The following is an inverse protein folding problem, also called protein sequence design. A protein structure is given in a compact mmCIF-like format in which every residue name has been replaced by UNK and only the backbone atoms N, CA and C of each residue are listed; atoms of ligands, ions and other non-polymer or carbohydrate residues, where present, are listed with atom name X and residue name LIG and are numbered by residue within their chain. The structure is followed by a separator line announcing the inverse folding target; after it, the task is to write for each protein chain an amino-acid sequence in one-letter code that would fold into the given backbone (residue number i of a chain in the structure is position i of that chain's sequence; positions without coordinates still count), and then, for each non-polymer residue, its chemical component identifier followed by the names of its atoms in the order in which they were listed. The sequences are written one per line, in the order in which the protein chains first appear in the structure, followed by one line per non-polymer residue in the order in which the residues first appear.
data_IF_089701798958
#
_entry.id   IF_089701798958
#
_cell.length_a   1.000
_cell.length_b   1.000
_cell.length_c   1.000
_cell.angle_alpha   90.00
_cell.angle_beta   90.00
_cell.angle_gamma   90.00
#
_symmetry.space_group_name_H-M   'P 1'
#
loop_
_entity.id
_entity.type
_entity.pdbx_description
1 polymer ?
#
# COMPACT_ATOMS: atom_id res chain seq x y z
N UNK A 1 36.42 29.69 27.14
CA UNK A 1 38.51 28.75 27.13
C UNK A 1 38.58 28.07 25.64
N UNK A 2 39.60 28.51 25.13
CA UNK A 2 40.41 28.23 23.92
C UNK A 2 41.00 26.78 23.58
N UNK A 3 41.13 26.30 22.63
CA UNK A 3 41.96 25.48 22.57
C UNK A 3 41.78 24.13 22.70
N UNK A 4 41.70 22.98 21.64
CA UNK A 4 42.55 22.66 20.19
C UNK A 4 42.04 21.21 19.40
N UNK A 5 42.30 21.77 17.94
CA UNK A 5 42.97 21.08 17.87
C UNK A 5 42.32 19.20 17.14
N UNK A 6 41.97 18.63 15.75
CA UNK A 6 42.70 18.81 14.12
C UNK A 6 41.91 18.90 13.50
N UNK A 7 42.28 19.58 12.10
CA UNK A 7 42.01 19.80 10.73
C UNK A 7 41.85 18.18 10.23
N UNK A 8 41.34 17.96 9.10
CA UNK A 8 41.55 16.46 8.43
C UNK A 8 40.87 17.68 6.88
N UNK A 9 42.38 18.10 5.90
CA UNK A 9 42.30 18.68 4.81
C UNK A 9 41.36 17.36 3.62
N UNK A 10 40.85 17.83 2.78
CA UNK A 10 40.91 16.84 1.29
C UNK A 10 40.92 18.10 0.25
N UNK A 11 41.74 17.55 -1.26
CA UNK A 11 41.77 19.26 -2.03
C UNK A 11 40.60 18.81 -3.28
N UNK A 12 40.72 19.91 -3.30
CA UNK A 12 40.02 20.20 -4.23
C UNK A 12 40.43 19.69 -5.35
N UNK A 13 39.91 19.38 -6.49
CA UNK A 13 40.30 18.98 -8.04
C UNK A 13 39.69 20.15 -8.63
N UNK A 14 39.65 21.12 -9.69
CA UNK A 14 39.43 21.91 -10.54
C UNK A 14 40.02 21.57 -11.72
N UNK A 15 38.94 21.00 -12.97
CA UNK A 15 39.13 21.64 -14.37
C UNK A 15 39.61 21.08 -15.02
N UNK A 16 38.48 20.19 -16.10
CA UNK A 16 39.15 19.98 -17.92
C UNK A 16 37.77 20.60 -18.60
N UNK A 17 37.96 21.82 -19.38
CA UNK A 17 37.11 21.56 -20.57
C UNK A 17 38.30 20.84 -21.52
N UNK A 18 37.60 20.93 -22.95
CA UNK A 18 37.23 21.26 -24.12
C UNK A 18 37.01 20.22 -25.02
N UNK A 19 36.44 19.72 -26.07
CA UNK A 19 36.40 20.37 -27.48
C UNK A 19 35.11 19.55 -28.54
N UNK A 20 34.57 20.59 -29.03
CA UNK A 20 33.49 20.94 -30.37
C UNK A 20 34.00 20.15 -31.11
N UNK A 21 33.04 19.76 -31.87
CA UNK A 21 32.72 20.04 -33.66
C UNK A 21 32.00 19.70 -34.83
N UNK A 22 31.01 20.06 -35.21
CA UNK A 22 30.38 19.73 -36.52
C UNK A 22 29.82 18.15 -37.03
N UNK A 23 28.20 17.71 -36.58
CA UNK A 23 27.42 18.41 -37.84
C UNK A 23 27.51 18.22 -39.60
N UNK A 24 26.06 17.39 -39.73
CA UNK A 24 25.98 17.19 -41.44
C UNK A 24 24.79 16.75 -41.59
N UNK A 25 23.39 17.17 -41.63
CA UNK A 25 22.62 17.53 -43.12
C UNK A 25 22.09 16.13 -43.42
N UNK A 26 20.92 15.69 -43.58
CA UNK A 26 19.12 16.49 -44.17
C UNK A 26 19.57 15.35 -45.79
N UNK A 27 18.83 14.72 -45.99
CA UNK A 27 17.56 14.88 -47.39
C UNK A 27 16.43 13.58 -47.44
N UNK A 28 15.39 13.80 -47.03
CA UNK A 28 14.59 14.46 -48.55
C UNK A 28 14.11 13.20 -49.19
N UNK A 29 12.74 13.29 -48.87
CA UNK A 29 11.36 12.22 -49.61
C UNK A 29 11.54 12.49 -51.08
N UNK A 30 10.82 11.82 -51.91
CA UNK A 30 9.26 11.34 -51.65
C UNK A 30 9.32 9.84 -52.56
N UNK A 31 7.78 9.69 -52.32
CA UNK A 31 6.92 9.47 -53.27
C UNK A 31 5.96 8.28 -53.04
N UNK A 32 4.24 9.53 -53.49
CA UNK A 32 3.12 8.11 -53.21
C UNK A 32 2.81 7.35 -54.85
N UNK A 33 1.91 6.57 -53.74
CA UNK A 33 0.87 6.08 -55.03
C UNK A 33 -0.49 5.31 -53.81
N UNK A 34 -1.44 5.89 -54.50
CA UNK A 34 -3.12 5.09 -54.54
C UNK A 34 -3.22 3.72 -55.18
N UNK A 35 -3.47 3.41 -54.39
CA UNK A 35 -4.73 2.55 -54.97
C UNK A 35 -5.90 1.75 -53.77
N UNK A 36 -7.12 1.60 -54.13
CA UNK A 36 -8.30 0.65 -53.55
C UNK A 36 -8.78 0.77 -54.59
N UNK A 37 -9.67 -0.01 -55.40
CA UNK A 37 -10.54 -1.26 -54.23
C UNK A 37 -10.89 -2.23 -54.23
N UNK A 38 -11.25 -3.34 -53.83
CA UNK A 38 -12.27 -4.79 -54.22
C UNK A 38 -12.47 -5.56 -53.21
N UNK A 39 -13.77 -5.02 -52.72
CA UNK A 39 -14.76 -6.11 -52.15
C UNK A 39 -14.91 -7.84 -52.42
N UNK A 40 -15.22 -8.85 -51.78
CA UNK A 40 -16.31 -8.70 -50.77
C UNK A 40 -16.97 -10.24 -50.44
N UNK A 41 -17.33 -11.07 -49.73
CA UNK A 41 -18.03 -10.95 -48.41
C UNK A 41 -17.95 -11.79 -47.39
N UNK A 42 -18.36 -11.44 -46.01
CA UNK A 42 -19.03 -12.14 -44.92
C UNK A 42 -20.02 -11.59 -44.23
N UNK A 43 -21.05 -12.49 -44.69
CA UNK A 43 -22.36 -11.99 -43.52
C UNK A 43 -22.09 -11.65 -42.16
N UNK A 44 -23.35 -10.76 -41.76
CA UNK A 44 -23.73 -10.79 -40.61
C UNK A 44 -25.70 -10.82 -40.59
N UNK A 45 -25.80 -11.22 -39.52
CA UNK A 45 -27.39 -10.95 -39.28
C UNK A 45 -27.31 -10.13 -38.28
N UNK A 46 -28.90 -9.25 -38.55
CA UNK A 46 -29.36 -7.96 -37.75
C UNK A 46 -29.20 -8.17 -36.84
N UNK A 47 -29.72 -6.49 -35.66
CA UNK A 47 -30.59 -6.06 -34.79
C UNK A 47 -30.01 -4.57 -35.11
N UNK A 48 -30.34 -3.13 -35.48
CA UNK A 48 -31.58 -2.77 -35.71
C UNK A 48 -31.85 -1.88 -34.52
N UNK A 49 -31.86 -0.87 -33.73
CA UNK A 49 -31.92 0.34 -34.87
C UNK A 49 -31.86 1.95 -33.88
N UNK A 50 -31.05 2.69 -34.60
CA UNK A 50 -31.01 3.96 -34.43
C UNK A 50 -32.30 4.93 -34.94
N UNK A 51 -32.66 5.92 -33.76
CA UNK A 51 -32.37 7.45 -34.54
C UNK A 51 -33.00 8.40 -33.49
N UNK A 52 -32.00 9.59 -33.58
CA UNK A 52 -32.44 10.88 -32.61
C UNK A 52 -33.46 11.51 -33.60
N UNK A 53 -34.29 12.70 -32.81
CA UNK A 53 -34.36 14.40 -32.71
C UNK A 53 -35.30 14.91 -31.85
N UNK A 54 -34.47 16.00 -31.50
CA UNK A 54 -34.80 17.70 -30.19
C UNK A 54 -36.29 18.02 -31.11
N UNK A 55 -36.50 18.79 -30.84
CA UNK A 55 -37.00 20.00 -29.40
C UNK A 55 -37.59 20.81 -29.51
N UNK A 56 -37.98 21.06 -27.61
CA UNK A 56 -38.91 22.85 -27.13
C UNK A 56 -40.37 22.61 -27.17
N UNK A 57 -40.97 22.56 -26.31
CA UNK A 57 -41.40 24.12 -25.62
C UNK A 57 -42.26 24.31 -23.82
N UNK A 58 -42.57 24.98 -23.51
CA UNK A 58 -42.65 25.47 -22.34
C UNK A 58 -44.46 25.06 -21.87
N UNK A 59 -44.48 25.79 -20.00
CA UNK A 59 -45.57 25.90 -19.47
C UNK A 59 -46.70 24.53 -18.80
N UNK A 60 -46.19 25.08 -17.59
CA UNK A 60 -48.01 24.59 -17.06
C UNK A 60 -47.48 23.74 -15.55
N UNK A 61 -48.43 24.27 -14.27
CA UNK A 61 -48.11 23.84 -12.77
C UNK A 61 -49.44 23.21 -12.47
N UNK A 62 -48.63 21.99 -11.19
CA UNK A 62 -49.66 21.22 -10.18
C UNK A 62 -50.51 19.76 -11.20
N UNK A 63 -51.37 18.92 -9.99
CA UNK A 63 -50.40 18.44 -8.45
C UNK A 63 -50.57 17.08 -8.76
N UNK A 64 -49.93 15.79 -7.70
CA UNK A 64 -50.79 14.58 -7.43
C UNK A 64 -51.30 14.68 -6.01
N UNK A 65 -51.92 13.37 -5.66
CA UNK A 65 -53.02 14.01 -5.45
C UNK A 65 -52.81 12.48 -3.73
N UNK A 66 -54.15 13.04 -3.17
CA UNK A 66 -54.36 12.57 -2.04
C UNK A 66 -54.29 10.70 -1.32
N UNK A 67 -54.72 10.81 -0.04
CA UNK A 67 -55.25 9.60 0.36
C UNK A 67 -55.26 9.81 1.67
N UNK A 68 -56.92 9.99 3.00
CA UNK A 68 -57.62 9.89 3.71
C UNK A 68 -56.91 10.09 5.18
N UNK A 69 -57.31 10.91 6.24
CA UNK A 69 -58.32 11.29 7.03
C UNK A 69 -58.97 9.80 7.89
N UNK A 70 -58.84 10.16 9.11
CA UNK A 70 -59.50 11.02 10.23
C UNK A 70 -59.08 10.31 11.37
N UNK A 71 -59.40 10.68 13.02
CA UNK A 71 -60.26 11.43 13.52
C UNK A 71 -59.25 12.02 15.05
N UNK A 72 -60.11 13.25 15.47
CA UNK A 72 -59.44 13.57 16.56
C UNK A 72 -61.42 13.78 18.13
N UNK A 73 -60.98 13.49 18.78
CA UNK A 73 -61.63 14.23 19.66
C UNK A 73 -61.11 13.81 21.43
N UNK A 74 -61.26 14.48 22.68
CA UNK A 74 -59.95 14.85 23.63
C UNK A 74 -60.47 14.98 25.21
N UNK A 75 -59.68 15.26 25.81
CA UNK A 75 -59.73 15.69 27.19
C UNK A 75 -60.01 14.38 28.65
N UNK A 76 -58.80 14.80 29.32
CA UNK A 76 -58.90 15.02 30.77
C UNK A 76 -57.70 15.38 31.53
N UNK A 77 -57.64 16.33 32.41
CA UNK A 77 -56.37 16.59 33.04
C UNK A 77 -56.44 15.07 34.56
N UNK A 78 -55.36 15.07 34.57
CA UNK A 78 -55.14 15.08 36.44
C UNK A 78 -53.21 14.92 36.78
N UNK A 79 -52.96 15.47 37.73
CA UNK A 79 -51.78 15.94 38.26
C UNK A 79 -50.49 15.39 38.62
N UNK A 80 -49.42 15.65 38.74
CA UNK A 80 -48.08 15.02 39.98
C UNK A 80 -47.38 14.14 39.46
N UNK A 81 -46.51 13.95 39.15
CA UNK A 81 -45.17 14.14 39.76
C UNK A 81 -43.76 14.27 39.55
N UNK A 82 -42.58 15.57 39.31
CA UNK A 82 -41.52 15.46 39.00
C UNK A 82 -40.73 14.00 39.82
N UNK A 83 -40.30 13.26 38.48
CA UNK A 83 -39.20 12.14 39.11
C UNK A 83 -38.25 12.39 38.41
N UNK A 84 -37.01 13.13 39.27
CA UNK A 84 -35.20 13.17 38.84
C UNK A 84 -34.73 11.52 38.26
N UNK A 85 -34.33 11.94 37.42
CA UNK A 85 -33.63 10.77 36.64
C UNK A 85 -32.28 11.22 36.51
N UNK A 86 -31.45 11.23 37.71
CA UNK A 86 -29.70 11.01 37.45
C UNK A 86 -29.64 9.64 36.81
N UNK A 87 -28.92 9.73 35.78
CA UNK A 87 -28.59 8.73 34.89
C UNK A 87 -27.24 7.87 35.35
N UNK A 88 -27.31 7.01 36.13
CA UNK A 88 -25.83 6.56 36.77
C UNK A 88 -24.93 6.01 36.11
N UNK A 89 -23.46 6.31 35.52
CA UNK A 89 -22.46 6.10 34.62
C UNK A 89 -22.07 5.26 35.37
N UNK A 90 -22.44 3.62 34.66
CA UNK A 90 -22.00 2.59 34.79
C UNK A 90 -20.70 2.28 34.49
N UNK A 91 -20.13 2.37 35.44
CA UNK A 91 -18.03 2.36 35.30
C UNK A 91 -17.82 0.97 34.78
N UNK A 92 -17.55 0.73 33.78
CA UNK A 92 -16.97 -0.42 33.38
C UNK A 92 -16.10 -0.91 33.68
N UNK A 93 -16.15 -1.71 34.62
CA UNK A 93 -14.76 -2.79 35.72
C UNK A 93 -13.56 -3.02 34.51
N UNK A 94 -12.68 -2.24 35.10
CA UNK A 94 -10.98 -2.42 34.42
C UNK A 94 -11.34 -4.11 34.08
N UNK A 95 -11.13 -4.74 33.39
CA UNK A 95 -11.08 -6.40 33.35
C UNK A 95 -9.23 -6.49 33.71
N UNK A 96 -8.70 -7.31 34.64
CA UNK A 96 -7.94 -7.53 34.62
C UNK A 96 -7.59 -8.14 32.97
N UNK A 97 -5.93 -7.46 32.67
CA UNK A 97 -5.69 -8.51 31.64
C UNK A 97 -5.39 -9.71 31.50
N UNK A 98 -5.66 -10.69 30.50
CA UNK A 98 -5.78 -11.86 30.48
C UNK A 98 -4.23 -12.02 30.14
N UNK A 99 -3.48 -13.18 30.54
CA UNK A 99 -1.73 -13.88 30.36
C UNK A 99 -2.20 -14.24 28.95
N UNK A 100 -0.74 -13.48 28.11
CA UNK A 100 -0.46 -13.46 27.00
C UNK A 100 -0.91 -15.26 26.81
N UNK A 101 -1.52 -15.55 25.55
CA UNK A 101 -1.13 -17.27 25.17
C UNK A 101 -0.12 -17.31 24.75
N UNK A 102 -0.04 -18.53 25.25
CA UNK A 102 1.46 -19.41 24.75
C UNK A 102 1.26 -20.12 23.31
N UNK A 103 2.23 -20.52 22.45
CA UNK A 103 1.29 -20.73 20.91
C UNK A 103 2.60 -21.95 21.27
N UNK A 104 1.92 -23.13 20.70
CA UNK A 104 2.82 -24.48 20.10
C UNK A 104 3.42 -24.01 18.43
N UNK A 105 4.93 -23.75 18.51
CA UNK A 105 5.05 -22.82 17.58
C UNK A 105 6.15 -23.96 16.48
N UNK A 106 5.53 -24.65 15.51
CA UNK A 106 6.21 -26.07 14.86
C UNK A 106 7.62 -25.17 14.43
N UNK A 107 8.59 -26.31 13.98
CA UNK A 107 9.99 -26.04 13.96
C UNK A 107 9.95 -25.70 12.19
N UNK A 108 10.97 -24.87 11.55
CA UNK A 108 10.75 -25.05 10.27
C UNK A 108 11.99 -25.51 9.67
N UNK A 109 11.98 -26.10 8.67
CA UNK A 109 12.89 -26.67 7.35
C UNK A 109 14.04 -26.17 7.09
N UNK A 110 15.11 -25.81 8.02
CA UNK A 110 16.38 -25.23 7.42
C UNK A 110 17.10 -25.45 5.71
N UNK A 111 17.27 -23.38 5.20
CA UNK A 111 17.35 -23.49 3.70
C UNK A 111 18.87 -22.49 3.71
N UNK A 112 19.17 -22.75 2.45
CA UNK A 112 20.70 -21.96 3.01
C UNK A 112 20.76 -20.52 2.03
N UNK A 113 21.16 -19.97 1.99
CA UNK A 113 20.79 -18.66 0.57
C UNK A 113 21.99 -17.75 1.11
N UNK A 114 22.35 -16.74 -0.07
CA UNK A 114 23.56 -15.89 0.32
C UNK A 114 22.91 -14.34 0.35
N UNK A 115 21.87 -14.71 0.22
CA UNK A 115 21.13 -13.47 0.67
C UNK A 115 20.97 -12.64 1.96
N UNK A 116 21.91 -11.12 1.65
CA UNK A 116 22.50 -10.52 3.08
C UNK A 116 21.51 -9.16 3.69
N UNK A 117 20.25 -8.97 2.56
CA UNK A 117 19.67 -7.63 2.78
C UNK A 117 18.64 -8.05 3.48
N UNK A 118 17.53 -6.87 3.37
CA UNK A 118 16.78 -6.55 4.04
C UNK A 118 15.45 -7.39 4.18
N UNK A 119 14.67 -8.02 5.17
CA UNK A 119 12.97 -8.42 4.66
C UNK A 119 12.08 -7.20 5.68
N UNK A 120 11.62 -7.05 4.80
CA UNK A 120 10.39 -6.13 5.59
C UNK A 120 8.64 -6.59 5.27
N UNK A 121 7.64 -6.05 5.78
CA UNK A 121 6.07 -6.28 6.36
C UNK A 121 5.78 -5.00 5.90
N UNK A 122 4.28 -4.71 5.01
CA UNK A 122 3.59 -4.09 4.80
C UNK A 122 2.50 -3.50 5.68
N UNK A 123 2.17 -2.23 6.36
CA UNK A 123 1.52 -1.99 6.76
C UNK A 123 0.60 -2.27 7.98
N UNK A 124 0.68 -3.84 8.43
CA UNK A 124 0.05 -4.07 9.73
C UNK A 124 0.82 -4.86 10.87
N UNK A 125 1.08 -4.89 11.92
CA UNK A 125 1.62 -5.70 12.51
C UNK A 125 0.66 -6.41 13.40
N UNK A 126 0.34 -7.99 13.15
CA UNK A 126 -0.80 -8.46 13.45
C UNK A 126 -0.59 -8.86 15.12
N UNK A 127 0.78 -9.38 15.62
CA UNK A 127 1.02 -8.89 17.15
C UNK A 127 0.69 -7.67 17.71
N UNK A 128 0.66 -6.48 17.63
CA UNK A 128 0.05 -5.57 18.03
C UNK A 128 -1.13 -5.23 17.88
N UNK A 129 -2.02 -5.61 16.54
CA UNK A 129 -3.04 -5.15 16.33
C UNK A 129 -3.91 -6.22 17.37
N UNK A 130 -3.31 -7.07 17.38
CA UNK A 130 -4.66 -8.42 18.10
C UNK A 130 -4.21 -8.12 19.42
N UNK A 131 -3.95 -7.39 20.50
CA UNK A 131 -3.60 -7.28 21.79
C UNK A 131 -5.28 -7.38 22.46
N UNK A 132 -4.91 -7.77 23.66
CA UNK A 132 -6.31 -7.42 24.38
C UNK A 132 -6.34 -6.71 25.65
N UNK A 133 -7.49 -6.12 26.13
CA UNK A 133 -8.16 -5.29 25.36
C UNK A 133 -7.92 -4.78 23.96
N UNK A 134 -9.63 -4.77 23.37
CA UNK A 134 -9.25 -3.66 21.99
C UNK A 134 -9.07 -2.73 22.17
N UNK A 135 -8.82 -1.79 23.50
CA UNK A 135 -7.59 -0.33 23.51
C UNK A 135 -6.55 -0.61 23.70
N UNK A 136 -5.46 -1.52 23.77
CA UNK A 136 -4.17 -2.10 23.72
C UNK A 136 -4.10 -2.09 22.39
N UNK A 137 -4.49 -2.40 21.52
CA UNK A 137 -4.55 -2.21 20.21
C UNK A 137 -3.94 -1.22 18.98
N UNK A 138 -2.67 -1.50 18.80
CA UNK A 138 -2.03 -0.43 17.91
C UNK A 138 -1.25 -1.01 16.45
N UNK A 139 -2.36 -0.07 15.56
CA UNK A 139 -2.09 0.12 14.36
C UNK A 139 -2.34 1.38 13.66
N UNK A 140 -1.71 1.21 12.33
CA UNK A 140 -1.30 2.54 11.58
C UNK A 140 -2.61 3.32 10.12
N UNK A 141 -3.72 2.91 10.89
CA UNK A 141 -4.59 2.90 9.88
C UNK A 141 -5.98 2.72 10.33
N UNK A 142 -6.01 4.10 11.29
CA UNK A 142 -7.71 4.20 11.58
C UNK A 142 -7.98 5.45 10.36
N UNK A 143 -8.97 4.65 10.03
CA UNK A 143 -9.99 5.69 9.04
C UNK A 143 -10.83 6.25 9.46
N UNK A 144 -12.20 6.81 8.52
CA UNK A 144 -13.58 6.38 8.82
C UNK A 144 -14.36 7.12 7.39
N UNK A 145 -15.55 6.62 7.63
CA UNK A 145 -16.45 7.16 5.95
C UNK A 145 -16.85 8.59 6.63
N UNK A 146 -16.60 9.27 5.03
CA UNK A 146 -17.05 10.83 5.03
C UNK A 146 -18.52 10.90 5.35
N UNK A 147 -19.70 10.42 5.64
CA UNK A 147 -20.48 10.92 6.34
C UNK A 147 -19.94 10.58 8.31
N UNK A 148 -18.90 10.11 8.97
CA UNK A 148 -18.55 10.67 9.82
C UNK A 148 -17.79 11.81 10.18
N UNK A 149 -16.88 11.98 9.12
CA UNK A 149 -16.33 13.22 9.03
C UNK A 149 -17.32 14.27 9.07
N UNK A 150 -18.54 14.08 8.28
CA UNK A 150 -19.26 15.50 8.10
C UNK A 150 -19.93 15.61 9.91
N UNK A 151 -20.42 14.51 9.89
CA UNK A 151 -20.95 14.28 11.51
C UNK A 151 -20.07 15.18 12.51
N UNK A 152 -18.69 14.55 12.68
CA UNK A 152 -17.94 14.76 13.89
C UNK A 152 -16.62 15.79 13.52
N UNK A 153 -16.76 16.42 12.19
CA UNK A 153 -15.54 17.42 12.08
C UNK A 153 -14.10 17.34 11.26
N UNK A 154 -13.48 18.05 11.40
CA UNK A 154 -12.25 17.78 10.68
C UNK A 154 -11.06 17.50 11.49
N UNK A 155 -11.46 17.87 12.64
CA UNK A 155 -10.20 18.12 14.11
C UNK A 155 -10.29 16.54 14.28
N UNK A 156 -11.74 15.67 14.42
CA UNK A 156 -11.96 14.79 14.69
C UNK A 156 -11.33 13.59 13.92
N UNK A 157 -11.26 13.90 12.60
CA UNK A 157 -10.55 13.03 11.69
C UNK A 157 -8.99 13.17 11.85
N UNK A 158 -8.65 14.25 11.98
CA UNK A 158 -6.72 14.65 12.34
C UNK A 158 -6.29 14.08 13.54
N UNK A 159 -7.65 13.93 14.57
CA UNK A 159 -7.33 13.10 15.88
C UNK A 159 -7.20 11.34 15.37
N UNK A 160 -7.81 10.85 14.50
CA UNK A 160 -7.06 9.80 14.12
C UNK A 160 -6.12 9.63 13.80
N UNK A 161 -5.79 10.40 12.47
CA UNK A 161 -4.29 10.47 11.84
C UNK A 161 -2.80 10.53 13.24
N UNK A 162 -3.23 11.45 13.59
CA UNK A 162 -2.57 12.13 15.16
C UNK A 162 -2.11 10.35 15.88
N UNK A 163 -2.92 9.33 16.21
CA UNK A 163 -3.47 8.27 16.73
C UNK A 163 -2.80 7.81 16.22
N UNK A 164 -2.24 7.34 14.90
CA UNK A 164 -1.63 6.62 13.73
C UNK A 164 -0.32 6.44 14.19
N UNK A 165 0.07 7.79 13.60
CA UNK A 165 1.78 8.56 14.24
C UNK A 165 2.08 7.88 14.94
N UNK A 166 0.90 8.03 16.63
CA UNK A 166 1.42 7.60 17.76
C UNK A 166 2.14 6.02 18.08
N UNK A 167 1.50 5.11 17.33
CA UNK A 167 1.54 3.60 17.09
C UNK A 167 2.55 3.22 16.44
N UNK A 168 2.48 4.26 15.14
CA UNK A 168 3.90 3.78 14.34
C UNK A 168 5.12 3.74 15.19
N UNK A 169 5.20 4.62 16.29
CA UNK A 169 6.25 5.07 17.17
C UNK A 169 6.98 3.15 17.63
N UNK A 170 5.37 2.51 18.12
CA UNK A 170 5.50 1.53 18.73
C UNK A 170 5.82 0.38 18.20
N UNK A 171 5.12 0.75 16.48
CA UNK A 171 5.86 -0.57 15.65
C UNK A 171 6.93 -0.05 14.83
N UNK A 172 7.48 0.89 15.26
CA UNK A 172 8.93 1.01 14.66
C UNK A 172 10.01 0.21 15.75
N UNK A 173 9.64 0.57 17.36
CA UNK A 173 10.32 -0.04 18.35
C UNK A 173 10.42 -1.62 18.27
N UNK A 174 9.02 -1.71 18.16
CA UNK A 174 8.84 -3.64 17.97
C UNK A 174 9.79 -4.51 17.53
N UNK A 175 9.40 -3.33 16.00
CA UNK A 175 10.18 -3.84 14.50
C UNK A 175 11.86 -3.74 14.83
N UNK A 176 12.28 -2.98 15.36
CA UNK A 176 13.63 -3.29 16.11
C UNK A 176 14.07 -4.26 17.55
N UNK A 177 13.22 -4.41 18.09
CA UNK A 177 13.00 -5.53 18.90
C UNK A 177 13.10 -6.94 18.20
N UNK A 178 12.70 -6.56 16.98
CA UNK A 178 12.55 -7.93 16.31
C UNK A 178 13.36 -7.80 14.82
N UNK A 179 14.36 -7.26 14.87
CA UNK A 179 15.40 -7.38 13.85
C UNK A 179 15.06 -6.80 12.73
N UNK A 180 13.81 -6.23 12.14
CA UNK A 180 13.26 -6.01 10.91
C UNK A 180 13.30 -4.73 10.95
N UNK A 181 14.14 -4.66 9.91
CA UNK A 181 14.39 -2.49 9.93
C UNK A 181 13.63 -2.33 8.15
N UNK A 182 12.80 -3.14 7.34
CA UNK A 182 12.03 -2.30 6.63
C UNK A 182 10.82 -2.43 6.78
N UNK A 183 9.70 -1.76 6.53
CA UNK A 183 8.99 -1.33 6.68
C UNK A 183 7.46 -0.85 5.89
N UNK A 184 6.68 -0.89 5.08
CA UNK A 184 5.83 -0.21 4.33
C UNK A 184 4.73 0.53 5.37
N UNK A 185 4.54 1.85 5.35
CA UNK A 185 3.20 2.00 5.89
C UNK A 185 1.94 2.36 5.90
N UNK A 186 1.00 2.12 6.24
CA UNK A 186 -0.40 2.86 5.48
C UNK A 186 -0.49 3.30 4.78
N UNK A 187 -1.43 3.41 4.08
CA UNK A 187 -1.88 4.94 3.17
C UNK A 187 -2.64 5.52 3.69
N UNK A 188 -3.48 4.70 4.65
CA UNK A 188 -4.37 5.27 5.67
C UNK A 188 -4.22 6.11 6.47
N UNK A 189 -2.94 6.42 6.51
CA UNK A 189 -2.25 7.37 8.01
C UNK A 189 -3.04 8.16 8.34
N UNK A 190 -3.17 9.53 7.39
CA UNK A 190 -4.10 10.02 7.45
C UNK A 190 -5.42 10.14 6.68
N UNK A 191 -6.60 9.63 7.15
CA UNK A 191 -7.83 10.17 6.31
C UNK A 191 -8.35 11.18 5.73
N UNK A 192 -8.26 10.97 4.64
CA UNK A 192 -9.10 12.14 3.53
C UNK A 192 -7.58 13.64 3.26
N UNK A 193 -6.92 13.40 3.76
CA UNK A 193 -5.85 14.10 4.28
C UNK A 193 -5.46 14.73 2.02
N UNK A 194 -5.76 14.12 0.79
CA UNK A 194 -5.52 14.09 -0.46
C UNK A 194 -6.69 14.37 -1.13
N UNK A 195 -8.20 14.11 0.05
CA UNK A 195 -9.68 14.71 -0.95
C UNK A 195 -9.81 15.67 -1.35
N UNK A 196 -10.27 16.36 -2.23
CA UNK A 196 -10.64 17.54 -2.85
C UNK A 196 -11.22 18.43 -2.54
N UNK A 197 -12.05 18.32 -1.66
CA UNK A 197 -13.03 18.97 -0.73
C UNK A 197 -12.59 19.05 0.60
N UNK A 198 -11.70 17.79 1.07
CA UNK A 198 -11.67 17.88 2.82
C UNK A 198 -10.21 17.04 3.01
N UNK A 199 -9.32 17.37 2.32
CA UNK A 199 -8.21 17.64 2.00
C UNK A 199 -7.10 18.78 3.26
N UNK A 200 -6.40 17.70 3.88
CA UNK A 200 -5.76 19.14 5.08
C UNK A 200 -4.24 18.69 5.13
N UNK A 201 -3.51 19.53 4.90
CA UNK A 201 -2.38 19.73 5.15
C UNK A 201 -1.51 18.84 6.68
N UNK A 202 -0.40 18.10 6.64
CA UNK A 202 -0.02 17.12 7.92
C UNK A 202 0.81 18.07 8.77
N UNK A 203 1.06 19.16 8.61
CA UNK A 203 1.97 20.56 9.24
C UNK A 203 1.08 19.90 10.72
N UNK A 204 -0.10 20.27 11.25
CA UNK A 204 -1.16 20.19 12.21
C UNK A 204 0.05 18.80 13.42
N UNK A 205 0.30 17.61 12.31
CA UNK A 205 1.26 16.48 13.26
C UNK A 205 2.83 16.43 12.87
N UNK A 206 3.05 17.38 12.44
CA UNK A 206 4.33 17.82 12.22
C UNK A 206 5.84 17.28 13.56
N UNK A 207 5.37 17.83 14.19
CA UNK A 207 5.79 17.08 15.49
C UNK A 207 5.99 16.14 15.85
N UNK A 208 5.39 14.95 15.90
CA UNK A 208 4.62 13.50 16.18
C UNK A 208 5.43 12.90 14.73
N UNK A 209 5.36 13.35 13.81
CA UNK A 209 5.93 12.66 12.80
C UNK A 209 7.35 12.90 12.48
N UNK A 210 8.07 13.68 12.79
CA UNK A 210 9.24 13.86 12.92
C UNK A 210 9.76 13.47 14.23
N UNK A 211 9.29 12.85 15.54
CA UNK A 211 9.39 11.90 16.48
C UNK A 211 9.91 10.70 15.64
N UNK A 212 8.65 10.22 14.98
CA UNK A 212 8.61 8.66 14.50
C UNK A 212 10.15 8.55 13.54
N UNK A 213 9.86 9.43 12.84
CA UNK A 213 10.77 9.63 11.21
C UNK A 213 12.39 9.44 12.27
N UNK A 214 12.40 10.24 13.46
CA UNK A 214 13.81 10.70 14.36
C UNK A 214 13.87 9.04 14.75
N UNK A 215 13.10 8.44 15.38
CA UNK A 215 12.88 6.96 16.07
C UNK A 215 13.52 5.80 14.54
N UNK A 216 12.99 5.96 13.24
CA UNK A 216 13.13 5.11 12.28
C UNK A 216 14.49 5.55 11.54
N UNK A 217 15.36 6.66 12.10
CA UNK A 217 16.57 7.13 11.29
C UNK A 217 17.32 6.77 12.58
N UNK A 218 17.38 6.97 13.91
CA UNK A 218 18.09 5.98 15.05
C UNK A 218 18.30 4.67 14.66
N UNK A 219 17.59 3.93 14.25
CA UNK A 219 17.34 2.50 13.97
C UNK A 219 17.89 2.16 12.33
N UNK A 220 18.14 3.01 11.75
CA UNK A 220 18.30 3.11 10.37
C UNK A 220 16.72 2.05 9.57
N UNK A 221 15.62 1.94 10.48
CA UNK A 221 14.71 1.65 9.50
C UNK A 221 14.35 2.27 8.18
N UNK A 222 14.24 1.37 7.08
CA UNK A 222 13.68 1.86 5.62
C UNK A 222 12.34 1.75 5.78
N UNK A 223 11.40 3.20 5.56
CA UNK A 223 10.05 3.73 5.81
C UNK A 223 9.53 3.50 4.09
N UNK A 224 8.67 3.36 3.62
CA UNK A 224 8.13 2.97 2.58
C UNK A 224 6.78 3.06 2.17
N UNK A 225 5.98 3.60 1.26
CA UNK A 225 4.49 4.11 0.92
C UNK A 225 4.15 3.26 -0.16
N UNK A 226 2.84 2.50 -0.82
CA UNK A 226 2.36 2.09 -1.62
C UNK A 226 1.17 2.62 -1.46
N UNK A 227 0.64 3.78 -2.23
CA UNK A 227 -0.57 4.42 -2.68
C UNK A 227 -1.55 4.18 -3.20
N UNK A 228 -2.41 3.96 -3.09
CA UNK A 228 -3.27 2.90 -3.43
C UNK A 228 -3.78 3.05 -5.25
N UNK A 229 -4.60 1.67 -5.49
CA UNK A 229 -4.96 1.27 -6.80
C UNK A 229 -5.48 2.59 -8.11
N UNK A 230 -5.90 3.85 -7.41
CA UNK A 230 -6.75 4.36 -8.00
C UNK A 230 -5.37 5.76 -7.84
N UNK A 231 -4.55 5.77 -7.66
CA UNK A 231 -2.92 6.68 -8.19
C UNK A 231 -2.86 6.01 -9.17
N UNK A 232 -3.84 7.27 -10.47
CA UNK A 232 -3.62 6.79 -11.64
C UNK A 232 -3.02 7.94 -12.50
N UNK A 233 -1.85 7.82 -12.82
CA UNK A 233 -1.05 8.59 -13.57
C UNK A 233 -1.45 9.10 -15.07
N UNK A 234 -1.27 7.68 -15.19
CA UNK A 234 -2.17 7.36 -16.83
C UNK A 234 -3.30 7.28 -17.22
N UNK A 235 -4.02 8.48 -16.45
CA UNK A 235 -5.86 8.31 -16.91
C UNK A 235 -5.96 9.42 -17.68
N UNK A 236 -6.89 8.97 -18.61
CA UNK A 236 -7.55 10.14 -20.03
C UNK A 236 -8.13 11.27 -19.16
N UNK A 237 -8.71 10.82 -18.07
CA UNK A 237 -9.35 12.11 -17.42
C UNK A 237 -8.68 13.17 -16.05
N UNK A 238 -8.57 14.16 -16.57
CA UNK A 238 -7.69 15.16 -16.08
C UNK A 238 -8.01 15.36 -14.34
N UNK A 239 -9.14 14.97 -13.98
CA UNK A 239 -9.40 14.97 -12.68
C UNK A 239 -9.00 13.98 -11.70
N UNK A 240 -8.82 12.67 -12.45
CA UNK A 240 -8.42 11.33 -12.00
C UNK A 240 -6.38 11.51 -11.72
N UNK A 241 -5.89 12.27 -12.87
CA UNK A 241 -4.48 12.77 -12.40
C UNK A 241 -4.59 13.58 -11.51
N UNK A 242 -5.33 14.48 -11.49
CA UNK A 242 -5.07 15.79 -10.23
C UNK A 242 -5.00 15.11 -8.85
N UNK A 243 -6.09 13.85 -8.86
CA UNK A 243 -6.13 13.12 -7.91
C UNK A 243 -5.20 12.16 -7.43
N UNK A 244 -4.65 11.86 -8.36
CA UNK A 244 -3.29 11.10 -8.01
C UNK A 244 -2.13 11.89 -7.79
N UNK A 245 -2.02 13.05 -8.04
CA UNK A 245 -0.79 14.12 -8.03
C UNK A 245 -1.34 14.55 -6.55
N UNK A 246 -2.24 14.95 -6.19
CA UNK A 246 -3.03 15.11 -4.79
C UNK A 246 -2.19 14.21 -3.70
N UNK A 247 -2.55 12.76 -3.95
CA UNK A 247 -2.30 11.93 -3.16
C UNK A 247 -0.69 11.15 -2.75
N UNK A 248 -0.20 11.08 -4.50
CA UNK A 248 1.29 11.55 -4.00
C UNK A 248 2.09 12.55 -3.00
N UNK A 249 1.43 14.13 -3.54
CA UNK A 249 2.23 15.11 -2.44
C UNK A 249 1.70 15.03 -1.09
N UNK A 250 0.66 13.98 -0.71
CA UNK A 250 0.48 13.46 0.32
C UNK A 250 1.23 13.33 1.59
N UNK A 251 1.56 11.87 0.48
CA UNK A 251 2.53 10.76 1.05
C UNK A 251 4.10 11.45 1.44
N UNK A 252 4.37 12.43 -0.03
CA UNK A 252 5.71 13.19 0.23
C UNK A 252 5.53 14.13 1.16
N UNK A 253 4.64 14.91 1.67
CA UNK A 253 4.59 15.88 2.66
C UNK A 253 4.72 15.12 3.85
N UNK A 254 4.09 13.68 4.15
CA UNK A 254 4.17 12.73 5.37
C UNK A 254 5.51 12.38 5.58
N UNK A 255 6.48 11.86 4.40
CA UNK A 255 8.02 11.51 4.72
C UNK A 255 8.49 12.69 4.75
N UNK A 256 8.66 13.63 4.19
CA UNK A 256 9.10 15.10 4.67
C UNK A 256 9.11 15.22 6.00
N UNK A 257 8.02 15.48 6.38
CA UNK A 257 7.94 16.12 8.04
C UNK A 257 8.22 14.74 8.47
N UNK A 258 8.50 13.26 8.68
CA UNK A 258 8.95 12.93 9.30
C UNK A 258 10.77 12.98 9.17
N UNK A 259 11.12 13.79 8.79
CA UNK A 259 13.06 13.84 7.68
C UNK A 259 13.58 12.62 7.46
N UNK A 260 12.70 11.90 6.28
CA UNK A 260 12.79 10.67 5.70
C UNK A 260 13.61 11.08 4.58
N UNK A 261 15.09 10.17 4.13
CA UNK A 261 16.21 10.70 3.27
C UNK A 261 15.41 9.47 1.49
N UNK A 262 16.18 9.61 0.93
CA UNK A 262 15.91 9.26 -0.42
C UNK A 262 15.50 7.58 -0.72
N UNK A 263 15.86 6.86 0.32
CA UNK A 263 15.44 5.50 0.82
C UNK A 263 14.18 5.36 0.48
N UNK A 264 13.13 6.27 1.44
CA UNK A 264 11.24 6.13 1.29
C UNK A 264 11.07 7.18 0.17
N UNK A 265 10.87 5.49 -0.40
CA UNK A 265 10.02 5.90 -1.65
C UNK A 265 8.56 5.43 -1.83
N UNK A 266 7.86 6.48 -3.11
CA UNK A 266 6.35 5.82 -3.26
C UNK A 266 6.29 5.10 -4.46
N UNK A 267 5.34 3.62 -3.88
CA UNK A 267 5.33 2.67 -5.07
C UNK A 267 4.11 2.91 -5.69
N UNK A 268 3.53 2.35 -6.85
CA UNK A 268 2.64 2.77 -7.43
C UNK A 268 2.68 1.38 -8.74
N UNK A 269 1.92 1.51 -9.31
CA UNK A 269 1.80 0.42 -10.57
C UNK A 269 1.45 1.67 -11.77
N UNK A 270 1.55 0.88 -12.96
CA UNK A 270 1.63 1.54 -14.20
C UNK A 270 -0.09 1.55 -14.24
N UNK A 271 -0.94 1.59 -14.04
CA UNK A 271 -2.31 1.89 -13.69
C UNK A 271 -3.64 0.78 -14.71
N UNK A 272 -4.31 1.70 -15.30
CA UNK A 272 -5.06 0.84 -16.10
C UNK A 272 -4.59 1.26 -17.64
N UNK A 273 -5.12 0.46 -18.59
CA UNK A 273 -4.36 0.71 -20.30
C UNK A 273 -5.29 1.13 -20.71
N UNK A 274 -6.49 1.71 -20.54
CA UNK A 274 -7.89 2.42 -21.06
C UNK A 274 -8.08 2.28 -22.06
N UNK A 275 -7.77 0.81 -22.99
CA UNK A 275 -7.82 0.85 -24.34
C UNK A 275 -6.78 0.60 -25.15
N UNK A 276 -5.80 1.38 -25.01
CA UNK A 276 -4.49 1.86 -25.75
C UNK A 276 -3.34 1.56 -24.56
N UNK A 277 -2.15 1.07 -24.49
CA UNK A 277 -1.30 1.10 -24.05
C UNK A 277 -0.19 1.49 -23.97
N UNK A 278 0.14 1.72 -25.33
CA UNK A 278 1.01 2.76 -26.06
C UNK A 278 0.50 4.40 -25.63
N UNK A 279 -0.47 4.89 -25.78
CA UNK A 279 -0.93 5.96 -25.88
C UNK A 279 -0.74 6.10 -24.01
N UNK A 280 -1.07 5.18 -23.05
CA UNK A 280 -1.26 5.66 -22.14
C UNK A 280 0.03 5.46 -21.09
N UNK A 281 1.26 4.73 -21.70
CA UNK A 281 2.30 4.94 -21.49
C UNK A 281 2.89 6.20 -21.73
N UNK A 282 2.42 6.78 -22.79
CA UNK A 282 2.99 8.27 -23.45
C UNK A 282 2.14 9.21 -22.34
N UNK A 283 0.78 9.01 -21.76
CA UNK A 283 0.32 9.91 -20.67
C UNK A 283 0.91 10.08 -19.25
N UNK A 284 1.09 8.49 -18.57
CA UNK A 284 2.06 8.55 -17.88
C UNK A 284 3.08 8.90 -17.60
N UNK A 285 4.13 8.92 -19.01
CA UNK A 285 5.26 9.88 -18.82
C UNK A 285 5.01 10.78 -18.56
N UNK A 286 4.28 11.36 -19.11
CA UNK A 286 4.08 13.33 -19.49
C UNK A 286 3.42 13.51 -18.16
N UNK A 287 2.45 12.87 -16.96
CA UNK A 287 2.54 13.44 -15.74
C UNK A 287 2.96 12.68 -14.98
N UNK A 288 4.24 11.84 -15.07
CA UNK A 288 5.61 11.96 -14.29
C UNK A 288 6.73 13.12 -14.61
N UNK A 289 6.50 13.66 -15.73
CA UNK A 289 7.55 15.12 -15.73
C UNK A 289 6.73 16.04 -15.19
N UNK A 290 5.62 16.43 -14.91
CA UNK A 290 5.48 17.37 -14.89
C UNK A 290 4.79 16.92 -12.63
N UNK A 291 5.10 16.14 -12.47
CA UNK A 291 5.27 15.42 -10.94
C UNK A 291 6.14 17.19 -10.48
N UNK A 292 5.88 17.64 -9.19
CA UNK A 292 6.82 18.27 -8.00
C UNK A 292 8.05 17.63 -7.74
N UNK A 293 9.00 18.11 -7.96
CA UNK A 293 10.29 17.63 -7.99
C UNK A 293 10.36 16.74 -6.84
N UNK A 294 10.34 16.56 -5.15
CA UNK A 294 10.15 16.08 -4.41
C UNK A 294 9.32 14.56 -4.65
N UNK A 295 8.42 14.77 -4.95
CA UNK A 295 7.36 13.82 -5.51
C UNK A 295 8.22 12.87 -6.33
N UNK A 296 8.59 13.51 -7.67
CA UNK A 296 9.25 12.62 -8.82
C UNK A 296 10.36 12.00 -8.46
N UNK A 297 10.80 13.02 -7.30
CA UNK A 297 12.53 11.91 -6.77
C UNK A 297 12.16 10.70 -5.98
N UNK A 298 10.96 10.28 -5.43
CA UNK A 298 10.65 9.17 -4.53
C UNK A 298 9.86 8.16 -5.22
N UNK A 299 9.15 8.77 -6.52
CA UNK A 299 8.43 7.89 -7.47
C UNK A 299 9.43 6.55 -7.35
N UNK A 300 8.78 5.36 -7.76
CA UNK A 300 9.05 3.89 -7.99
C UNK A 300 7.70 3.45 -9.20
N UNK A 301 8.24 3.00 -9.91
CA UNK A 301 7.05 1.83 -10.78
C UNK A 301 7.16 0.20 -10.11
N UNK A 302 6.29 -0.44 -10.46
CA UNK A 302 5.79 -1.78 -9.93
C UNK A 302 5.56 -2.17 -11.15
N UNK A 303 6.04 -3.37 -11.97
CA UNK A 303 4.91 -4.51 -12.45
C UNK A 303 3.66 -4.87 -11.72
N UNK A 304 3.01 -5.24 -12.44
CA UNK A 304 2.02 -6.12 -11.81
C UNK A 304 1.54 -6.75 -12.74
N UNK A 305 0.01 -7.35 -12.79
CA UNK A 305 -0.05 -9.20 -12.97
C UNK A 305 -0.98 -8.79 -13.95
N UNK A 306 -1.64 -7.86 -14.13
CA UNK A 306 -2.95 -7.63 -15.59
C UNK A 306 -2.26 -6.24 -16.28
N UNK A 307 -1.80 -5.25 -16.35
CA UNK A 307 -1.70 -4.12 -17.04
C UNK A 307 -0.61 -4.06 -17.53
N UNK A 308 0.46 -4.21 -17.09
CA UNK A 308 1.79 -3.84 -17.11
C UNK A 308 2.86 -4.56 -16.69
N UNK A 309 3.28 -5.54 -17.44
CA UNK A 309 4.72 -6.78 -16.67
C UNK A 309 6.03 -5.39 -17.11
N UNK A 310 7.26 -5.84 -16.76
CA UNK A 310 8.27 -5.26 -16.50
C UNK A 310 8.85 -5.23 -17.30
N UNK A 311 8.80 -5.79 -18.62
CA UNK A 311 8.94 -5.28 -19.84
C UNK A 311 8.30 -3.75 -20.42
N UNK A 312 7.14 -4.07 -19.86
CA UNK A 312 6.31 -2.90 -20.80
C UNK A 312 6.84 -1.50 -19.89
N UNK A 313 6.78 -1.33 -18.32
CA UNK A 313 7.54 -0.74 -17.59
C UNK A 313 9.20 -0.54 -17.80
N UNK A 314 9.90 -0.78 -18.09
CA UNK A 314 11.42 -0.51 -17.98
C UNK A 314 11.46 0.36 -18.47
N UNK A 315 11.50 0.53 -19.93
CA UNK A 315 11.47 1.46 -20.93
C UNK A 315 11.46 2.75 -20.69
N UNK A 316 10.46 2.77 -19.87
CA UNK A 316 9.80 3.91 -19.18
C UNK A 316 10.56 4.34 -17.84
N UNK A 317 10.85 3.56 -17.17
CA UNK A 317 11.90 3.81 -15.97
C UNK A 317 13.25 4.40 -16.65
N UNK A 318 13.50 3.79 -17.56
CA UNK A 318 15.08 4.40 -18.35
C UNK A 318 15.12 5.39 -18.64
N UNK A 319 13.59 5.77 -19.13
CA UNK A 319 13.54 7.04 -19.80
C UNK A 319 13.74 8.19 -19.14
N UNK A 320 12.80 8.11 -18.18
CA UNK A 320 12.52 9.02 -16.88
C UNK A 320 13.18 9.23 -15.47
N UNK A 321 14.40 8.28 -15.48
CA UNK A 321 15.47 7.93 -14.09
C UNK A 321 14.76 7.33 -13.33
N UNK A 322 13.34 7.01 -13.31
CA UNK A 322 12.42 6.10 -12.17
C UNK A 322 12.86 4.48 -11.42
N UNK A 323 13.13 4.89 -10.60
CA UNK A 323 13.18 2.96 -10.52
C UNK A 323 12.11 2.06 -10.50
N UNK A 324 12.10 0.74 -10.89
CA UNK A 324 11.91 -0.17 -11.37
C UNK A 324 11.78 -1.19 -9.89
N UNK A 325 10.75 -1.15 -9.01
CA UNK A 325 10.68 -2.04 -8.13
C UNK A 325 9.83 -3.79 -8.79
N UNK A 326 10.70 -4.70 -8.80
CA UNK A 326 10.36 -5.81 -8.99
C UNK A 326 9.69 -6.97 -8.41
N UNK A 327 8.30 -6.97 -8.72
CA UNK A 327 7.15 -7.75 -8.16
C UNK A 327 7.41 -9.44 -8.74
N UNK A 328 8.18 -10.50 -8.64
CA UNK A 328 7.91 -11.45 -8.36
C UNK A 328 6.97 -12.64 -8.42
N UNK A 329 5.92 -12.32 -7.64
CA UNK A 329 4.76 -12.40 -8.04
C UNK A 329 3.51 -12.39 -9.31
N UNK A 330 3.44 -11.20 -9.48
CA UNK A 330 3.41 -10.47 -10.77
C UNK A 330 3.60 -10.79 -11.96
N UNK A 331 5.03 -11.24 -12.19
CA UNK A 331 5.79 -11.52 -12.98
C UNK A 331 6.14 -13.08 -13.23
N UNK A 332 5.54 -13.98 -12.51
CA UNK A 332 5.07 -15.27 -12.11
C UNK A 332 4.00 -14.90 -13.17
N UNK A 333 2.66 -14.34 -12.72
CA UNK A 333 1.40 -14.40 -13.51
C UNK A 333 1.18 -13.54 -14.57
N UNK A 334 1.97 -12.42 -15.13
CA UNK A 334 2.23 -11.68 -16.16
C UNK A 334 3.37 -11.87 -16.65
N UNK A 335 4.52 -12.77 -17.28
CA UNK A 335 5.83 -13.12 -17.13
C UNK A 335 6.10 -11.52 -18.64
N UNK A 336 7.30 -11.43 -18.50
CA UNK A 336 7.75 -10.64 -19.03
C UNK A 336 9.12 -11.36 -20.43
N UNK A 337 8.69 -11.05 -21.54
CA UNK A 337 9.88 -11.88 -22.68
C UNK A 337 11.22 -11.63 -22.19
N UNK A 338 11.39 -11.15 -21.45
CA UNK A 338 12.90 -10.58 -20.95
C UNK A 338 13.02 -11.73 -19.68
N UNK A 339 14.46 -12.21 -19.05
CA UNK A 339 14.41 -12.93 -17.68
C UNK A 339 14.38 -12.36 -16.89
N UNK A 340 13.60 -12.49 -15.53
CA UNK A 340 14.32 -11.96 -14.76
C UNK A 340 15.30 -11.50 -14.09
N UNK A 341 16.41 -11.84 -13.78
CA UNK A 341 18.01 -11.67 -13.59
C UNK A 341 18.11 -10.63 -14.48
N UNK A 342 18.09 -10.30 -15.71
CA UNK A 342 18.12 -9.08 -16.76
C UNK A 342 17.28 -7.87 -16.63
N UNK A 343 16.07 -8.09 -16.41
CA UNK A 343 15.15 -7.08 -15.91
C UNK A 343 15.66 -6.67 -14.38
N UNK A 344 16.34 -7.25 -13.50
CA UNK A 344 16.54 -6.73 -11.89
C UNK A 344 17.71 -6.62 -11.91
N UNK A 345 18.81 -6.39 -13.10
CA UNK A 345 20.20 -5.60 -13.53
C UNK A 345 20.01 -4.72 -13.89
N UNK A 346 19.30 -4.16 -14.77
CA UNK A 346 18.58 -2.93 -15.81
C UNK A 346 18.09 -2.18 -14.32
N UNK A 347 17.06 -2.43 -14.00
CA UNK A 347 16.06 -1.89 -12.91
C UNK A 347 17.49 -1.23 -11.68
N UNK A 348 17.94 -2.56 -11.08
CA UNK A 348 19.23 -2.29 -10.26
C UNK A 348 20.38 -0.47 -11.08
N UNK A 349 20.60 -1.01 -11.96
CA UNK A 349 21.41 0.03 -12.24
C UNK A 349 20.95 1.86 -12.69
N UNK A 350 19.45 1.77 -12.67
CA UNK A 350 18.35 2.95 -11.96
C UNK A 350 18.87 3.32 -10.31
N UNK A 351 18.44 2.34 -9.60
CA UNK A 351 18.71 2.33 -8.17
C UNK A 351 20.16 2.94 -7.99
N UNK A 352 21.07 2.75 -8.57
CA UNK A 352 22.66 2.26 -7.81
C UNK A 352 22.48 4.12 -8.49
N UNK A 353 22.06 4.32 -9.60
CA UNK A 353 23.12 5.77 -10.07
C UNK A 353 22.04 7.04 -9.55
N UNK A 354 20.86 7.00 -8.63
CA UNK A 354 20.05 7.76 -7.64
C UNK A 354 20.82 7.41 -6.61
N UNK A 355 21.96 6.70 -6.09
CA UNK A 355 22.38 6.45 -4.92
C UNK A 355 21.24 5.70 -3.97
N UNK A 356 20.07 5.01 -4.35
CA UNK A 356 18.53 4.54 -3.59
C UNK A 356 18.93 3.33 -3.39
N UNK A 357 18.76 2.59 -2.41
CA UNK A 357 18.99 1.33 -1.87
C UNK A 357 17.93 0.19 -2.86
N UNK A 358 18.25 -0.60 -3.49
CA UNK A 358 17.34 -1.24 -4.42
C UNK A 358 16.26 -2.05 -3.81
N UNK A 359 14.83 -1.96 -4.42
CA UNK A 359 13.69 -2.69 -3.08
C UNK A 359 13.02 -3.65 -4.10
N UNK A 360 12.57 -4.41 -4.19
CA UNK A 360 11.66 -5.25 -4.71
C UNK A 360 10.56 -6.37 -4.09
N UNK A 361 9.55 -6.90 -4.26
CA UNK A 361 8.35 -7.33 -3.78
C UNK A 361 8.47 -9.19 -4.25
N UNK A 362 8.37 -10.20 -2.71
CA UNK A 362 7.68 -10.76 -2.79
C UNK A 362 6.66 -11.02 -2.32
N UNK A 363 5.87 -11.71 -2.96
CA UNK A 363 4.26 -13.31 -2.98
C UNK A 363 4.64 -13.84 -2.94
N UNK A 364 3.63 -14.46 -2.89
CA UNK A 364 3.20 -16.44 -3.50
C UNK A 364 1.66 -16.38 -3.44
N UNK A 365 1.25 -17.44 -4.64
CA UNK A 365 -0.15 -17.39 -4.57
C UNK A 365 -0.39 -18.83 -3.57
N UNK A 366 -1.95 -18.28 -3.22
CA UNK A 366 -1.79 -19.42 -1.88
C UNK A 366 -1.74 -20.69 -2.63
N UNK A 367 -1.81 -21.62 -1.55
CA UNK A 367 -1.86 -23.49 -1.73
C UNK A 367 -3.55 -23.87 -2.37
N UNK A 368 -3.31 -24.50 -3.51
CA UNK A 368 -3.92 -24.90 -4.09
C UNK A 368 -5.54 -23.88 -5.02
N UNK A 369 -4.33 -22.63 -5.48
CA UNK A 369 -5.28 -21.45 -6.15
C UNK A 369 -5.31 -22.06 -7.77
N UNK A 370 -6.06 -22.04 -8.21
CA UNK A 370 -6.48 -22.43 -9.58
C UNK A 370 -6.50 -21.32 -10.82
N UNK A 371 -7.39 -20.42 -10.67
CA UNK A 371 -8.05 -19.39 -11.54
C UNK A 371 -6.67 -18.11 -11.55
N UNK A 372 -6.99 -17.03 -12.31
CA UNK A 372 -5.67 -16.13 -12.35
C UNK A 372 -6.20 -15.46 -11.56
N UNK A 373 -7.61 -14.85 -10.31
CA UNK A 373 -8.02 -14.22 -9.77
C UNK A 373 -7.97 -14.93 -8.54
N UNK A 374 -7.82 -16.43 -8.21
CA UNK A 374 -7.82 -16.51 -7.38
C UNK A 374 -5.74 -16.77 -6.66
N UNK A 375 -5.13 -16.89 -7.58
CA UNK A 375 -3.30 -16.96 -7.92
C UNK A 375 -2.90 -15.28 -7.15
N UNK A 376 -3.75 -14.63 -7.40
CA UNK A 376 -3.55 -13.17 -7.25
C UNK A 376 -3.75 -13.18 -6.11
N UNK A 377 -4.38 -13.15 -4.85
CA UNK A 377 -4.28 -13.63 -3.90
C UNK A 377 -3.19 -14.01 -2.90
N UNK A 378 -2.21 -12.96 -2.08
CA UNK A 378 -1.12 -13.67 -1.53
C UNK A 378 -1.32 -14.48 -0.48
N UNK A 379 -0.37 -15.60 -0.26
CA UNK A 379 -0.60 -16.56 0.70
C UNK A 379 -0.30 -15.71 2.19
N UNK A 380 -0.31 -16.73 2.92
CA UNK A 380 0.10 -16.21 4.60
C UNK A 380 1.27 -15.85 4.75
N UNK A 381 2.48 -16.57 4.24
CA UNK A 381 3.83 -16.20 4.41
C UNK A 381 4.33 -17.11 3.24
N UNK A 382 5.34 -16.97 2.61
CA UNK A 382 6.44 -17.24 1.37
C UNK A 382 6.91 -18.38 2.05
N UNK A 383 7.41 -19.12 1.04
CA UNK A 383 8.12 -20.85 2.08
C UNK A 383 9.61 -20.56 1.20
N UNK A 384 9.60 -19.67 -0.08
CA UNK A 384 10.86 -19.45 -1.09
C UNK A 384 11.61 -18.46 -0.94
N UNK A 385 12.71 -17.83 -0.63
CA UNK A 385 13.31 -16.95 -1.30
C UNK A 385 13.61 -17.23 -2.51
N UNK A 386 13.48 -15.58 -3.96
CA UNK A 386 13.75 -16.28 -5.26
C UNK A 386 15.27 -16.59 -5.39
N UNK A 387 15.46 -17.28 -6.62
CA UNK A 387 16.79 -17.51 -6.94
C UNK A 387 17.78 -16.42 -7.27
N UNK A 388 17.20 -15.68 -8.26
CA UNK A 388 17.79 -14.25 -8.80
C UNK A 388 17.76 -13.12 -8.21
N UNK A 389 17.58 -13.73 -6.45
CA UNK A 389 17.60 -12.26 -5.36
C UNK A 389 19.19 -11.47 -5.36
N UNK A 390 18.99 -10.37 -5.77
CA UNK A 390 20.28 -9.60 -5.13
C UNK A 390 21.11 -10.16 -4.30
N UNK A 391 22.22 -10.26 -4.01
CA UNK A 391 23.41 -10.34 -2.93
C UNK A 391 22.33 -9.18 -1.50
N UNK A 392 22.29 -8.27 -2.08
CA UNK A 392 22.43 -7.15 -1.13
C UNK A 392 20.83 -5.98 -1.58
N UNK A 393 19.31 -6.11 -0.76
CA UNK A 393 18.61 -5.41 -1.46
C UNK A 393 17.81 -5.10 -0.61
N UNK A 394 16.73 -4.68 -0.40
CA UNK A 394 15.74 -4.60 0.77
C UNK A 394 14.20 -4.89 -0.19
N UNK A 395 13.55 -6.39 0.64
CA UNK A 395 12.77 -7.52 -0.25
C UNK A 395 11.42 -6.78 0.52
N UNK A 396 10.79 -6.40 0.54
CA UNK A 396 8.95 -6.28 0.64
C UNK A 396 8.56 -7.74 0.73
N UNK A 397 8.26 -7.81 1.75
CA UNK A 397 7.24 -9.59 1.56
C UNK A 397 5.48 -8.71 1.87
N UNK A 398 5.22 -9.39 0.93
CA UNK A 398 3.46 -8.96 0.52
C UNK A 398 2.49 -10.34 1.27
N UNK A 399 2.87 -10.79 2.49
CA UNK A 399 1.70 -11.88 2.82
C UNK A 399 0.69 -11.27 3.74
N UNK A 400 -0.14 -12.33 3.72
CA UNK A 400 -1.06 -11.87 4.73
C UNK A 400 -0.82 -11.99 6.13
N UNK A 401 0.22 -13.03 6.40
CA UNK A 401 0.65 -12.74 8.11
C UNK A 401 1.85 -11.49 8.15
N UNK A 402 2.11 -10.81 7.40
CA UNK A 402 2.81 -9.72 7.71
C UNK A 402 4.39 -10.23 8.42
N UNK A 403 4.43 -9.45 9.61
CA UNK A 403 5.41 -9.50 10.34
C UNK A 403 6.01 -11.03 10.47
N UNK A 404 4.98 -12.11 10.75
CA UNK A 404 5.28 -13.59 10.78
C UNK A 404 5.78 -14.16 9.50
N UNK A 405 5.60 -13.56 7.99
CA UNK A 405 6.00 -14.37 7.14
C UNK A 405 7.41 -13.61 7.20
N UNK A 406 7.79 -12.44 7.80
CA UNK A 406 8.88 -12.39 7.29
C UNK A 406 9.76 -12.78 8.94
N UNK A 407 9.73 -12.99 10.30
CA UNK A 407 9.65 -13.65 10.74
C UNK A 407 10.03 -15.34 10.15
N UNK A 408 9.33 -16.26 9.95
CA UNK A 408 9.38 -17.19 9.21
C UNK A 408 10.59 -17.10 8.46
N UNK A 409 10.36 -16.85 7.61
CA UNK A 409 11.93 -16.16 6.27
C UNK A 409 13.29 -16.17 7.60
N UNK A 410 13.04 -15.70 8.44
CA UNK A 410 14.13 -15.31 8.97
C UNK A 410 14.69 -16.61 9.88
N UNK A 411 13.60 -17.55 10.26
CA UNK A 411 14.46 -18.46 11.00
C UNK A 411 14.22 -20.07 9.92
N UNK A 412 13.72 -19.75 8.53
CA UNK A 412 14.01 -20.53 7.74
C UNK A 412 15.22 -20.60 7.24
N UNK A 413 15.86 -19.41 6.69
CA UNK A 413 16.99 -18.90 6.11
C UNK A 413 18.16 -18.68 7.43
N UNK A 414 17.95 -18.48 8.49
CA UNK A 414 19.18 -18.64 9.91
C UNK A 414 19.18 -16.94 9.04
N UNK A 415 18.50 -15.81 8.89
CA UNK A 415 19.08 -14.39 8.27
C UNK A 415 18.99 -13.50 9.77
N UNK A 416 18.71 -13.85 10.51
CA UNK A 416 18.18 -12.81 11.77
C UNK A 416 17.71 -13.42 13.14
N UNK A 417 18.28 -13.37 14.34
CA UNK A 417 17.79 -13.87 15.58
C UNK A 417 16.43 -13.70 15.92
N UNK A 418 15.32 -14.67 15.98
CA UNK A 418 13.89 -14.62 16.17
C UNK A 418 13.25 -14.50 17.65
N UNK A 419 12.79 -13.71 18.15
CA UNK A 419 12.36 -13.60 19.41
C UNK A 419 10.83 -14.78 19.61
N UNK A 420 10.87 -15.79 20.30
CA UNK A 420 10.07 -16.73 20.05
C UNK A 420 8.50 -16.33 20.42
N UNK A 421 8.20 -15.17 21.42
CA UNK A 421 7.54 -14.51 22.00
C UNK A 421 6.96 -13.73 20.64
N UNK A 422 7.47 -13.36 20.23
CA UNK A 422 6.86 -12.81 18.90
C UNK A 422 5.99 -13.62 18.12
N UNK A 423 6.08 -15.06 17.70
CA UNK A 423 5.63 -16.07 16.83
C UNK A 423 4.30 -16.20 16.99
N UNK A 424 3.70 -16.12 15.93
CA UNK A 424 2.31 -16.59 15.85
C UNK A 424 2.06 -18.12 14.97
N UNK A 425 1.00 -19.23 15.48
CA UNK A 425 1.22 -20.49 14.73
C UNK A 425 0.69 -19.85 12.90
N UNK A 426 0.90 -20.59 12.02
CA UNK A 426 0.12 -20.50 10.56
C UNK A 426 -1.04 -20.62 11.04
N UNK A 427 -2.18 -19.89 10.33
CA UNK A 427 -3.68 -20.30 10.33
C UNK A 427 -3.59 -21.91 8.79
N UNK A 428 -4.64 -22.73 10.15
CA UNK A 428 -4.56 -24.12 9.81
C UNK A 428 -5.27 -24.32 8.29
N UNK A 429 -6.03 -23.41 8.05
CA UNK A 429 -6.65 -23.88 6.68
C UNK A 429 -6.88 -22.11 6.17
N UNK A 430 -5.94 -22.16 5.26
CA UNK A 430 -5.63 -20.58 4.68
C UNK A 430 -6.99 -20.57 3.41
N UNK A 431 -7.83 -19.70 3.43
CA UNK A 431 -8.56 -19.40 2.72
C UNK A 431 -8.55 -19.08 1.38
N UNK A 432 -8.99 -19.78 0.23
CA UNK A 432 -8.43 -19.01 -1.06
C UNK A 432 -9.53 -17.66 -1.50
N UNK A 433 -10.63 -17.59 -0.90
CA UNK A 433 -11.45 -16.37 -1.31
C UNK A 433 -11.03 -15.19 -1.33
N UNK A 434 -10.67 -14.25 -2.15
CA UNK A 434 -9.78 -12.43 -2.64
C UNK A 434 -10.27 -11.49 -1.44
N UNK A 435 -11.46 -11.72 -0.79
CA UNK A 435 -12.17 -11.44 0.31
C UNK A 435 -10.98 -11.18 1.55
N UNK A 436 -10.53 -10.32 2.10
CA UNK A 436 -10.19 -10.26 3.42
C UNK A 436 -10.43 -11.57 4.44
N UNK A 437 -9.88 -11.93 5.48
CA UNK A 437 -10.09 -12.96 6.12
C UNK A 437 -11.29 -11.96 7.26
N UNK A 438 -12.63 -12.38 7.16
CA UNK A 438 -13.51 -12.03 8.34
C UNK A 438 -13.57 -12.65 9.31
N UNK A 439 -13.18 -12.19 10.46
CA UNK A 439 -13.14 -12.48 11.93
C UNK A 439 -14.06 -13.46 12.13
N UNK A 440 -13.85 -14.81 12.22
CA UNK A 440 -14.77 -15.44 11.82
C UNK A 440 -15.31 -15.33 13.45
N UNK A 441 -16.52 -15.59 13.48
CA UNK A 441 -17.15 -16.02 15.40
C UNK A 441 -16.30 -16.76 15.96
N UNK A 442 -15.19 -16.76 17.03
CA UNK A 442 -15.18 -17.93 17.90
C UNK A 442 -15.50 -19.03 17.36
N UNK A 443 -13.95 -19.65 16.99
CA UNK A 443 -14.34 -21.15 16.76
C UNK A 443 -14.48 -21.72 18.56
N UNK A 444 -15.25 -22.69 19.42
CA UNK A 444 -14.99 -22.88 20.48
C UNK A 444 -14.24 -23.59 20.48
N UNK A 445 -13.41 -23.19 21.61
CA UNK A 445 -11.68 -24.03 21.86
C UNK A 445 -12.66 -25.45 22.54
N UNK A 446 -12.60 -26.82 21.99
CA UNK A 446 -12.88 -28.07 22.71
C UNK A 446 -11.83 -28.13 24.12
N UNK A 447 -11.92 -28.40 25.29
CA UNK A 447 -11.08 -28.30 26.65
C UNK A 447 -10.60 -30.30 26.19
N UNK A 448 -9.42 -30.55 25.89
CA UNK A 448 -9.16 -31.81 26.24
C UNK A 448 -9.09 -32.56 27.26
N UNK A 449 -10.15 -33.36 27.23
CA UNK A 449 -10.50 -34.26 28.97
C UNK A 449 -9.30 -34.93 28.84
N UNK A 450 -8.25 -34.41 29.81
CA UNK A 450 -6.78 -36.02 30.49
C UNK A 450 -7.78 -36.82 31.08
N UNK A 451 -7.46 -38.07 30.56
CA UNK A 451 -7.79 -39.11 31.24
C UNK A 451 -6.99 -39.31 32.34
N UNK A 452 -7.56 -39.00 33.70
CA UNK A 452 -6.81 -39.66 34.95
C UNK A 452 -6.68 -40.86 35.43
N UNK A 453 -5.71 -42.07 34.92
CA UNK A 453 -5.26 -43.02 35.90
C UNK A 453 -5.62 -43.03 37.35
N UNK A 454 -7.01 -43.87 37.50
CA UNK A 454 -6.84 -44.55 38.75
C UNK A 454 -6.82 -45.43 39.02
N UNK A 455 -5.96 -45.49 39.59
CA UNK A 455 -5.59 -46.92 40.84
C UNK A 455 -6.17 -47.36 41.87
N UNK A 456 -6.96 -48.12 41.67
CA UNK A 456 -7.55 -48.83 43.10
C UNK A 456 -7.87 -50.32 42.85
N UNK A 457 -7.22 -50.80 43.52
CA UNK A 457 -7.73 -52.22 44.02
C UNK A 457 -8.10 -53.57 43.61
#
# INVERSE_FOLDING_TARGET
MNGLVSQLNYPLRRSARLLSVSSIQVDANPDLSQSTPTTVPRKRRNSERDSNSNPLTDEGHVPLPASKKSTINPAARKSDTVKDLTRSVKSKAKSNPKPDPVYSIPDVEPKETQFKGRLGYACLNTVLRNKKPSSASVFCSRTCRLDSLRKNGLDWVKELGRRNVEDLLTIIQWNEDNNIRFFRLSSEMFPFASHAVHGYSLEYCASQLAKAGALANKYRHRLTVHPGQYTQLGSPKPAVVEAAVRELVYHCQMLDLMGLGKDSVMVIHGGGVYNDKPTTLQRLKESIRTLPSNVRNRLVLENDEMCYNAKDLLPVCEELDVPLVFDYHHDALYPSSIPPSTIIKRANAIWTRRGIKPKQHLSEQRPGAVTLMERRAHADRCENLPEDLPLDMDLMIEAKDKEQAVLYLHRMYNLKPVVHASLRPAATNPSTQTNGRKSNKRGRATPVKERGVTEGE
#
